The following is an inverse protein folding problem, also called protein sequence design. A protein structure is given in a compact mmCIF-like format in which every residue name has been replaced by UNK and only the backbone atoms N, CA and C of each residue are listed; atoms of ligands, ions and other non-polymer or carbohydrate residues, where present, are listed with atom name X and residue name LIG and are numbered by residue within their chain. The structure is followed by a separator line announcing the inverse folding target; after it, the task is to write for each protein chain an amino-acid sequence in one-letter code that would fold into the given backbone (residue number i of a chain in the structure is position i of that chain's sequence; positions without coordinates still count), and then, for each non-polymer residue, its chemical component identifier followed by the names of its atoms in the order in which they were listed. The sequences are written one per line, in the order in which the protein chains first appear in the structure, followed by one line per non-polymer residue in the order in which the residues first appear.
data_IF_928709012618
#
_entry.id   IF_928709012618
#
_cell.length_a   1.000
_cell.length_b   1.000
_cell.length_c   1.000
_cell.angle_alpha   90.00
_cell.angle_beta   90.00
_cell.angle_gamma   90.00
#
_symmetry.space_group_name_H-M   'P 1'
#
loop_
_entity.id
_entity.type
_entity.pdbx_description
1 polymer ?
#
# COMPACT_ATOMS: atom_id res chain seq x y z
N UNK A 1 19.45 6.01 -16.74
CA UNK A 1 18.47 5.58 -16.27
C UNK A 1 18.83 5.89 -14.90
N UNK A 2 17.66 6.84 -14.05
CA UNK A 2 17.86 7.27 -12.40
C UNK A 2 17.69 5.95 -11.92
N UNK A 3 18.64 5.81 -10.68
CA UNK A 3 18.66 5.11 -9.89
C UNK A 3 17.69 5.00 -8.88
N UNK A 4 16.96 4.22 -8.45
CA UNK A 4 15.98 4.25 -7.42
C UNK A 4 15.86 3.94 -6.06
N UNK A 5 17.00 4.43 -5.53
CA UNK A 5 17.83 3.92 -4.11
C UNK A 5 16.87 4.16 -3.24
N UNK A 6 16.70 2.39 -2.89
CA UNK A 6 15.82 2.54 -1.13
C UNK A 6 17.00 2.16 -0.19
N UNK A 7 16.45 3.06 1.05
CA UNK A 7 17.27 2.84 2.23
C UNK A 7 17.21 1.29 2.92
N UNK A 8 17.80 0.91 3.96
CA UNK A 8 17.98 -0.41 4.57
C UNK A 8 19.08 -1.36 3.92
N UNK A 9 19.94 -0.37 2.98
CA UNK A 9 20.99 -1.14 3.05
C UNK A 9 22.52 -1.30 3.64
N UNK A 10 21.94 -2.14 5.15
CA UNK A 10 22.91 -2.50 5.66
C UNK A 10 23.66 -3.87 5.78
N UNK A 11 24.21 -4.17 4.18
CA UNK A 11 24.74 -5.27 4.17
C UNK A 11 26.18 -5.23 3.85
N UNK A 12 26.45 -3.61 3.80
CA UNK A 12 27.75 -3.41 2.82
C UNK A 12 29.19 -3.61 4.17
N UNK A 13 30.47 -3.99 3.34
CA UNK A 13 31.63 -3.94 4.51
C UNK A 13 31.15 -3.20 5.71
N UNK A 14 31.17 -1.83 5.63
CA UNK A 14 30.90 -0.96 6.88
C UNK A 14 29.52 -0.38 6.81
N UNK A 15 28.57 -1.86 7.91
CA UNK A 15 27.51 -0.90 7.73
C UNK A 15 27.01 0.41 9.00
N UNK A 16 26.01 1.08 8.56
CA UNK A 16 25.48 2.36 9.61
C UNK A 16 25.19 1.93 11.05
N UNK A 17 26.23 2.50 12.29
CA UNK A 17 26.04 2.14 13.40
C UNK A 17 24.68 2.60 14.23
N UNK A 18 24.06 3.26 12.80
CA UNK A 18 22.52 3.55 13.44
C UNK A 18 21.71 4.56 12.07
N UNK A 19 21.20 3.35 11.67
CA UNK A 19 20.15 3.46 10.75
C UNK A 19 19.21 4.14 10.66
N UNK A 20 18.52 5.30 10.24
CA UNK A 20 17.48 6.71 9.41
C UNK A 20 17.23 6.46 8.08
N UNK A 21 17.58 5.64 7.39
CA UNK A 21 17.05 5.57 5.96
C UNK A 21 15.75 4.68 5.31
N UNK A 22 15.15 3.53 7.30
CA UNK A 22 14.32 3.25 6.51
C UNK A 22 13.00 3.39 7.93
N UNK A 23 11.65 3.60 7.56
CA UNK A 23 10.80 3.86 8.77
C UNK A 23 10.15 2.94 9.49
N UNK A 24 10.45 1.88 10.48
CA UNK A 24 9.80 0.85 10.65
C UNK A 24 9.59 1.21 12.13
N UNK A 25 8.51 0.33 12.69
CA UNK A 25 8.47 0.40 14.18
C UNK A 25 9.40 0.54 15.47
N UNK A 26 9.79 1.01 16.01
CA UNK A 26 11.12 0.95 17.04
C UNK A 26 10.72 -0.07 18.03
N UNK A 27 9.74 -0.19 18.46
CA UNK A 27 8.95 -1.75 19.66
C UNK A 27 9.49 -2.63 18.81
N UNK A 28 9.74 -2.85 17.68
CA UNK A 28 10.02 -4.35 16.98
C UNK A 28 9.01 -4.91 16.89
N UNK A 29 8.88 -6.44 16.18
CA UNK A 29 7.55 -7.25 15.64
C UNK A 29 6.87 -8.00 17.16
N UNK A 30 5.98 -8.01 17.22
CA UNK A 30 4.89 -8.59 18.58
C UNK A 30 5.46 -9.94 19.09
N UNK A 31 5.85 -10.53 20.16
CA UNK A 31 6.19 -11.61 20.20
C UNK A 31 5.44 -12.90 19.89
N UNK A 32 3.95 -12.57 19.62
CA UNK A 32 3.42 -13.84 19.43
C UNK A 32 3.56 -14.02 17.88
N UNK A 33 3.89 -13.25 17.01
CA UNK A 33 4.12 -13.21 15.40
C UNK A 33 5.36 -14.05 15.33
N UNK A 34 6.71 -13.33 16.33
CA UNK A 34 7.77 -13.88 15.53
C UNK A 34 7.72 -15.68 16.04
N UNK A 35 6.97 -16.00 17.03
CA UNK A 35 6.41 -17.24 17.61
C UNK A 35 6.19 -18.26 16.15
N UNK A 36 4.98 -17.27 15.97
CA UNK A 36 4.04 -18.38 15.10
C UNK A 36 5.17 -18.01 13.67
N UNK A 37 5.95 -17.64 13.14
CA UNK A 37 6.68 -17.23 12.29
C UNK A 37 7.83 -17.68 12.13
N UNK A 38 8.18 -18.51 13.48
CA UNK A 38 9.36 -19.28 13.82
C UNK A 38 8.55 -21.25 13.60
N UNK A 39 7.57 -21.17 13.71
CA UNK A 39 7.47 -22.25 14.17
C UNK A 39 6.66 -22.71 12.75
N UNK A 40 6.20 -22.07 11.94
CA UNK A 40 5.82 -21.89 10.12
C UNK A 40 7.09 -23.18 9.88
N UNK A 41 8.39 -22.71 10.61
CA UNK A 41 9.38 -23.66 9.49
C UNK A 41 9.55 -25.30 9.98
N UNK A 42 8.39 -25.81 10.78
CA UNK A 42 8.23 -26.98 10.89
C UNK A 42 7.10 -27.48 9.25
N UNK A 43 6.68 -26.75 8.95
CA UNK A 43 5.98 -27.23 7.79
C UNK A 43 6.97 -26.78 6.43
N UNK A 44 8.11 -26.37 5.90
CA UNK A 44 8.90 -25.81 5.02
C UNK A 44 8.72 -27.21 3.56
N UNK A 45 8.43 -28.35 4.18
CA UNK A 45 7.87 -29.40 3.16
C UNK A 45 6.89 -29.34 1.96
N UNK A 46 5.95 -28.30 2.77
CA UNK A 46 4.50 -28.38 1.93
C UNK A 46 4.67 -26.69 1.76
N UNK A 47 4.08 -26.28 0.29
CA UNK A 47 4.20 -25.08 -0.25
C UNK A 47 2.50 -24.32 0.46
N UNK A 48 2.65 -23.24 0.76
CA UNK A 48 1.59 -22.13 1.60
C UNK A 48 0.12 -22.36 0.95
N UNK A 49 -0.65 -22.01 1.36
CA UNK A 49 -1.85 -21.66 1.03
C UNK A 49 -2.20 -20.65 -0.43
N UNK A 50 -1.82 -21.09 -1.75
CA UNK A 50 -1.98 -20.15 -2.42
C UNK A 50 -2.98 -18.86 -2.50
N UNK A 51 -4.02 -19.11 -2.07
CA UNK A 51 -5.30 -18.19 -1.88
C UNK A 51 -5.29 -17.59 -0.18
N UNK A 52 -4.06 -17.44 0.46
CA UNK A 52 -4.02 -16.99 1.60
C UNK A 52 -5.21 -16.46 2.46
N UNK A 53 -6.41 -18.11 2.81
CA UNK A 53 -7.57 -17.96 3.41
C UNK A 53 -7.53 -17.32 4.23
N UNK A 54 -6.43 -18.22 5.66
CA UNK A 54 -6.45 -17.93 6.94
C UNK A 54 -6.20 -15.81 6.84
N UNK A 55 -5.08 -15.67 6.57
CA UNK A 55 -5.69 -14.12 6.22
C UNK A 55 -6.00 -13.14 5.44
N UNK A 56 -7.00 -13.59 4.72
CA UNK A 56 -8.38 -13.21 4.48
C UNK A 56 -9.29 -12.97 5.48
N UNK A 57 -9.48 -14.10 6.25
CA UNK A 57 -10.15 -13.84 6.83
C UNK A 57 -10.47 -13.34 8.33
N UNK A 58 -8.96 -13.20 8.95
CA UNK A 58 -8.20 -12.34 9.81
C UNK A 58 -8.69 -10.95 9.50
N UNK A 59 -8.63 -10.50 8.31
CA UNK A 59 -8.59 -9.14 8.04
C UNK A 59 -9.91 -8.63 7.29
N UNK A 60 -10.64 -9.79 7.01
CA UNK A 60 -12.07 -9.26 6.81
C UNK A 60 -12.80 -9.02 8.35
N UNK A 61 -12.25 -9.79 9.36
CA UNK A 61 -12.36 -9.72 10.62
C UNK A 61 -12.45 -8.13 10.91
N UNK A 62 -11.14 -7.95 10.63
CA UNK A 62 -10.42 -7.02 11.64
C UNK A 62 -10.89 -5.64 10.62
N UNK A 63 -11.29 -5.82 9.73
CA UNK A 63 -11.58 -4.50 9.12
C UNK A 63 -13.12 -4.55 8.70
N UNK A 64 -14.11 -5.46 9.40
CA UNK A 64 -15.89 -5.76 8.84
C UNK A 64 -16.23 -5.89 7.37
N UNK A 65 -15.09 -6.30 6.55
CA UNK A 65 -15.31 -6.31 4.96
C UNK A 65 -15.67 -7.82 4.71
N UNK A 66 -15.95 -7.89 3.16
CA UNK A 66 -16.25 -9.47 2.85
C UNK A 66 -14.76 -9.48 2.20
N UNK A 67 -14.28 -11.26 2.81
CA UNK A 67 -12.91 -11.91 2.52
C UNK A 67 -12.71 -11.79 0.84
N UNK A 68 -13.44 -11.37 -0.37
CA UNK A 68 -13.20 -11.56 -1.77
C UNK A 68 -12.76 -10.35 -1.66
N UNK A 69 -13.25 -9.00 -1.22
CA UNK A 69 -12.38 -7.57 -1.36
C UNK A 69 -11.29 -7.76 -0.52
N UNK A 70 -10.49 -8.70 -0.64
CA UNK A 70 -9.09 -8.45 0.37
C UNK A 70 -8.25 -9.43 -0.43
N UNK A 71 -6.92 -9.14 -1.23
CA UNK A 71 -5.63 -9.91 -1.87
C UNK A 71 -4.43 -9.36 -1.15
N UNK A 72 -3.70 -10.80 -0.62
CA UNK A 72 -2.80 -10.33 -0.02
C UNK A 72 -1.16 -10.49 -1.29
N UNK A 73 -0.43 -10.13 -0.75
CA UNK A 73 0.82 -10.30 -1.67
C UNK A 73 2.11 -10.10 -0.69
N UNK A 74 3.01 -9.82 -1.59
CA UNK A 74 4.49 -9.73 -1.01
C UNK A 74 5.08 -8.72 -0.50
N UNK A 75 4.12 -8.20 0.44
CA UNK A 75 4.32 -6.38 0.89
C UNK A 75 3.34 -5.36 0.02
N UNK A 76 2.95 -4.56 0.23
CA UNK A 76 2.11 -3.12 -0.60
C UNK A 76 3.03 -3.44 -1.91
N UNK A 77 4.26 -3.26 -2.28
CA UNK A 77 4.89 -3.15 -3.35
C UNK A 77 4.07 -3.95 -4.20
N UNK A 78 4.53 -4.92 -4.22
CA UNK A 78 3.88 -5.94 -5.00
C UNK A 78 2.79 -6.14 -5.61
N UNK A 79 1.49 -5.78 -4.27
CA UNK A 79 0.46 -4.94 -4.61
C UNK A 79 0.28 -4.28 -5.57
N UNK A 80 1.16 -2.75 -5.72
CA UNK A 80 0.90 -1.67 -6.24
C UNK A 80 1.31 -2.21 -7.57
N UNK A 81 2.23 -2.87 -7.61
CA UNK A 81 3.01 -3.06 -9.09
C UNK A 81 1.66 -3.94 -9.52
N UNK A 82 1.22 -4.80 -9.26
CA UNK A 82 0.10 -5.60 -9.78
C UNK A 82 -1.13 -4.90 -10.17
N UNK A 83 -1.53 -4.62 -9.07
CA UNK A 83 -2.58 -2.56 -9.71
C UNK A 83 -2.32 -2.00 -10.50
N UNK A 84 -1.55 -1.80 -11.07
CA UNK A 84 -1.06 -0.77 -11.72
C UNK A 84 -1.03 -1.42 -13.42
N UNK A 85 -0.30 -2.81 -13.31
CA UNK A 85 -0.31 -3.70 -14.25
C UNK A 85 -1.55 -3.86 -14.67
N UNK A 86 -2.40 -4.21 -13.93
CA UNK A 86 -4.00 -4.30 -14.03
C UNK A 86 -4.93 -3.35 -14.41
N UNK A 87 -4.19 -2.24 -14.14
CA UNK A 87 -5.40 -0.83 -14.78
C UNK A 87 -4.86 -0.21 -15.71
N UNK A 88 -3.24 -0.09 -16.07
CA UNK A 88 -2.60 0.15 -17.03
C UNK A 88 -3.08 1.54 -17.60
N UNK A 89 -3.62 2.75 -16.67
CA UNK A 89 -3.60 3.89 -16.48
C UNK A 89 -2.81 4.21 -17.28
N UNK A 90 -3.52 5.39 -18.49
CA UNK A 90 -2.67 5.86 -19.53
C UNK A 90 -1.99 7.66 -18.92
N UNK A 91 -2.94 8.03 -18.02
CA UNK A 91 -2.86 9.28 -17.11
C UNK A 91 -3.01 9.17 -15.38
N UNK A 92 -1.96 9.56 -14.97
CA UNK A 92 -1.75 9.63 -13.48
C UNK A 92 -1.66 10.63 -12.97
N UNK A 93 -2.58 11.47 -11.58
CA UNK A 93 -1.47 12.78 -10.36
C UNK A 93 -1.04 11.58 -9.17
N UNK A 94 -0.14 12.34 -9.65
CA UNK A 94 0.72 11.58 -7.93
C UNK A 94 1.00 13.17 -7.40
N UNK A 95 1.28 13.16 -5.82
CA UNK A 95 1.48 14.01 -5.00
C UNK A 95 3.23 14.12 -5.40
N UNK A 96 4.09 15.46 -5.04
CA UNK A 96 5.12 15.36 -5.64
C UNK A 96 5.63 16.53 -4.07
N UNK A 97 6.48 15.98 -3.01
CA UNK A 97 7.26 14.54 -3.16
C UNK A 97 6.01 13.58 -2.80
N UNK A 98 6.78 12.29 -2.90
CA UNK A 98 5.66 11.34 -2.83
C UNK A 98 6.81 9.83 -2.74
N UNK A 99 6.28 8.39 -2.48
CA UNK A 99 6.89 7.72 -2.47
C UNK A 99 7.78 7.05 -4.06
N UNK A 100 8.81 6.76 -3.95
CA UNK A 100 9.34 6.97 -5.72
C UNK A 100 8.87 6.02 -6.71
N UNK A 101 8.13 4.36 -6.06
CA UNK A 101 8.04 3.58 -6.78
C UNK A 101 6.76 3.40 -7.55
N UNK A 102 5.45 4.59 -6.77
CA UNK A 102 4.44 4.89 -8.47
C UNK A 102 5.16 5.52 -9.41
N UNK A 103 5.79 6.29 -9.08
CA UNK A 103 6.53 7.04 -10.40
C UNK A 103 6.77 6.04 -11.29
N UNK A 104 8.03 5.24 -10.67
CA UNK A 104 9.01 4.08 -11.75
C UNK A 104 8.10 3.20 -12.08
N UNK A 105 6.78 2.51 -11.68
CA UNK A 105 6.02 1.52 -11.97
C UNK A 105 5.30 2.10 -13.20
N UNK A 106 4.72 3.25 -12.75
CA UNK A 106 3.92 4.15 -13.69
C UNK A 106 4.77 4.23 -15.33
N UNK A 107 5.93 5.38 -15.10
CA UNK A 107 6.78 5.39 -16.01
C UNK A 107 7.52 4.15 -16.86
N UNK A 108 7.41 3.29 -16.20
CA UNK A 108 7.67 1.61 -16.63
C UNK A 108 6.41 1.25 -17.86
N UNK A 109 5.18 1.56 -17.26
CA UNK A 109 3.86 1.10 -18.46
C UNK A 109 3.69 2.28 -19.09
N UNK A 110 4.72 3.22 -19.47
CA UNK A 110 4.23 4.75 -20.42
C UNK A 110 3.43 5.62 -19.85
N UNK A 111 2.29 5.65 -18.82
CA UNK A 111 1.80 5.92 -18.14
C UNK A 111 2.56 7.88 -17.92
N UNK A 112 1.59 8.71 -18.74
CA UNK A 112 1.58 10.11 -18.21
C UNK A 112 1.34 10.57 -17.08
N UNK A 113 2.28 11.20 -16.55
CA UNK A 113 2.56 11.10 -14.72
C UNK A 113 1.95 13.01 -14.76
N UNK A 114 1.02 13.37 -14.44
CA UNK A 114 0.87 14.71 -13.72
C UNK A 114 1.19 14.83 -12.29
N UNK A 115 2.16 15.73 -11.87
CA UNK A 115 2.18 16.15 -10.28
C UNK A 115 1.72 17.20 -9.27
N UNK A 116 1.14 17.07 -8.79
CA UNK A 116 0.43 18.17 -7.79
C UNK A 116 2.01 18.45 -6.68
N UNK A 117 2.30 19.63 -6.80
CA UNK A 117 3.41 19.66 -5.91
C UNK A 117 2.86 20.36 -4.50
N UNK A 118 3.40 19.73 -3.77
CA UNK A 118 3.19 19.53 -2.09
C UNK A 118 4.46 21.21 -1.52
N UNK A 119 3.71 21.92 -1.19
CA UNK A 119 4.65 23.12 -0.92
C UNK A 119 5.45 23.22 0.16
N UNK A 120 6.13 23.82 0.48
CA UNK A 120 6.93 23.47 1.75
C UNK A 120 6.51 25.05 3.05
N UNK A 121 6.10 25.69 2.21
CA UNK A 121 5.49 26.98 3.18
C UNK A 121 4.29 26.43 3.76
N UNK A 122 3.87 25.11 3.16
CA UNK A 122 2.80 24.68 3.39
C UNK A 122 2.83 23.61 4.42
N UNK A 123 4.07 23.24 5.00
CA UNK A 123 4.88 22.32 5.50
C UNK A 123 4.83 21.11 4.93
N UNK A 124 4.45 20.74 3.29
CA UNK A 124 4.12 19.79 2.40
C UNK A 124 2.85 19.14 2.80
N UNK A 125 1.72 19.89 3.27
CA UNK A 125 0.31 19.58 3.41
C UNK A 125 -0.26 19.54 2.02
N UNK A 126 -1.34 18.91 1.93
CA UNK A 126 -2.36 18.54 0.91
C UNK A 126 -3.14 19.69 1.07
N UNK A 127 -3.39 20.23 0.44
CA UNK A 127 -4.23 21.38 0.55
C UNK A 127 -5.78 21.20 -0.99
N UNK A 128 -7.24 22.04 -0.15
CA UNK A 128 -7.91 21.81 -1.26
C UNK A 128 -7.41 22.12 -2.98
N UNK A 129 -6.06 22.95 -3.35
CA UNK A 129 -5.54 22.81 -4.56
C UNK A 129 -5.80 21.83 -5.49
N UNK A 130 -5.61 20.68 -4.52
CA UNK A 130 -5.27 19.24 -5.07
C UNK A 130 -6.38 18.66 -5.90
N UNK A 131 -7.82 19.10 -5.27
CA UNK A 131 -9.24 18.86 -6.04
C UNK A 131 -9.15 20.04 -7.71
N UNK A 132 -8.59 20.75 -7.94
CA UNK A 132 -8.25 21.16 -9.22
C UNK A 132 -7.36 20.50 -9.90
N UNK A 133 -6.62 19.77 -9.46
CA UNK A 133 -5.85 18.79 -10.88
C UNK A 133 -6.25 17.49 -10.83
N UNK A 134 -7.59 17.18 -10.28
CA UNK A 134 -8.19 16.04 -10.36
C UNK A 134 -9.81 16.53 -11.59
N UNK A 135 -9.13 16.11 -12.69
CA UNK A 135 -9.80 16.67 -13.93
C UNK A 135 -10.36 15.68 -15.09
N UNK A 136 -11.45 15.27 -15.69
CA UNK A 136 -11.38 14.35 -16.81
C UNK A 136 -10.36 14.57 -17.17
N UNK A 137 -10.22 13.02 -17.97
CA UNK A 137 -8.86 12.84 -18.37
C UNK A 137 -7.50 12.07 -17.59
N UNK A 138 -7.74 12.12 -16.30
CA UNK A 138 -6.81 11.49 -15.41
C UNK A 138 -8.07 10.35 -14.97
N UNK A 139 -7.22 9.18 -15.25
CA UNK A 139 -7.46 8.02 -14.75
C UNK A 139 -7.16 7.56 -13.53
N UNK A 140 -6.03 7.84 -12.89
CA UNK A 140 -5.73 7.48 -11.61
C UNK A 140 -5.40 8.32 -10.76
N UNK A 141 -5.91 8.85 -9.42
CA UNK A 141 -5.42 9.78 -8.39
C UNK A 141 -3.96 8.60 -8.31
N UNK A 142 -3.19 8.80 -7.45
CA UNK A 142 -2.44 7.88 -6.05
C UNK A 142 -1.67 8.46 -5.29
N UNK A 143 -2.05 8.35 -3.94
CA UNK A 143 -2.08 9.34 -3.04
C UNK A 143 -1.12 8.30 -2.13
N UNK A 144 -0.52 8.66 -1.06
CA UNK A 144 0.54 7.91 0.05
C UNK A 144 -0.07 9.01 1.20
N UNK A 145 -0.70 7.77 2.31
CA UNK A 145 -1.48 8.79 3.43
C UNK A 145 -1.22 8.00 4.67
N UNK A 146 -0.71 8.01 5.38
CA UNK A 146 0.47 9.33 5.71
C UNK A 146 1.68 9.20 4.68
N UNK A 147 1.80 10.30 3.89
CA UNK A 147 2.89 10.55 3.19
C UNK A 147 4.23 10.40 3.07
N UNK A 148 5.12 9.40 2.49
CA UNK A 148 6.54 9.53 2.33
C UNK A 148 7.14 10.46 1.75
N UNK A 149 8.16 11.20 1.72
CA UNK A 149 8.75 11.02 2.95
C UNK A 149 7.86 11.95 3.79
N UNK A 150 7.50 12.85 3.80
CA UNK A 150 7.18 14.29 4.49
C UNK A 150 6.25 14.14 5.44
N UNK A 151 5.70 12.53 5.95
CA UNK A 151 5.20 12.16 7.35
C UNK A 151 3.95 12.52 7.90
N UNK A 152 3.19 13.38 6.04
CA UNK A 152 1.85 14.11 6.58
C UNK A 152 1.09 13.66 6.12
N UNK A 153 -0.47 13.37 7.05
CA UNK A 153 -1.35 12.75 7.21
C UNK A 153 -2.33 13.90 6.57
N UNK A 154 -3.15 13.44 5.75
CA UNK A 154 -4.30 14.47 4.37
C UNK A 154 -5.48 14.63 5.72
N UNK A 155 -6.01 15.51 5.68
CA UNK A 155 -7.23 15.54 6.68
C UNK A 155 -8.30 14.95 6.08
N UNK A 156 -9.22 14.30 7.03
CA UNK A 156 -10.35 13.11 6.78
C UNK A 156 -11.27 14.14 5.69
N UNK A 157 -11.76 15.33 5.92
CA UNK A 157 -12.81 15.46 4.91
C UNK A 157 -12.06 16.26 3.50
N UNK A 158 -10.90 16.58 3.48
CA UNK A 158 -9.98 16.51 2.21
C UNK A 158 -9.61 15.46 1.23
N UNK A 159 -9.75 13.74 2.33
CA UNK A 159 -9.45 12.82 1.65
C UNK A 159 -10.93 12.54 1.40
N UNK A 160 -11.86 12.98 1.71
CA UNK A 160 -13.63 12.65 1.70
C UNK A 160 -13.54 13.17 0.15
N UNK A 161 -13.10 14.48 0.05
CA UNK A 161 -13.89 15.22 -1.22
C UNK A 161 -12.84 14.96 -2.17
N UNK A 162 -11.55 14.35 -1.88
CA UNK A 162 -10.54 14.01 -3.27
C UNK A 162 -11.22 12.79 -3.50
N UNK A 163 -11.84 11.92 -2.71
CA UNK A 163 -12.61 10.48 -3.29
C UNK A 163 -13.83 10.47 -4.22
N UNK A 164 -14.73 11.38 -4.03
CA UNK A 164 -15.89 12.30 -4.46
C UNK A 164 -15.27 12.66 -6.16
N UNK A 165 -14.47 13.27 -5.50
CA UNK A 165 -13.76 14.43 -6.94
C UNK A 165 -13.29 13.45 -7.65
N UNK A 166 -12.26 12.38 -7.51
CA UNK A 166 -11.75 11.26 -8.36
C UNK A 166 -13.33 10.27 -8.55
N UNK A 167 -14.28 9.93 -8.31
CA UNK A 167 -15.47 9.66 -8.96
C UNK A 167 -16.15 10.96 -9.78
N UNK A 168 -16.55 11.66 -9.77
CA UNK A 168 -17.20 12.73 -10.65
C UNK A 168 -15.98 12.91 -11.82
N UNK A 169 -14.98 12.67 -11.88
CA UNK A 169 -14.02 12.76 -12.98
C UNK A 169 -13.20 11.50 -13.48
N UNK A 170 -14.36 10.09 -13.06
CA UNK A 170 -13.86 8.63 -14.30
C UNK A 170 -12.99 8.19 -13.42
N UNK A 171 -12.19 8.84 -12.18
CA UNK A 171 -10.62 8.44 -11.95
C UNK A 171 -10.55 7.46 -11.04
N UNK A 172 -9.99 6.55 -10.55
CA UNK A 172 -9.60 5.76 -9.69
C UNK A 172 -8.38 6.09 -8.73
N UNK A 173 -9.18 5.90 -7.05
CA UNK A 173 -8.16 6.50 -6.14
C UNK A 173 -7.94 5.48 -5.61
N UNK A 174 -6.40 5.49 -5.79
CA UNK A 174 -5.37 4.72 -5.27
C UNK A 174 -4.87 5.22 -3.41
N UNK A 175 -4.78 4.90 -2.53
CA UNK A 175 -4.25 4.81 -1.87
C UNK A 175 -2.84 4.21 -0.75
N UNK A 176 -2.22 4.45 -0.53
CA UNK A 176 -1.11 3.81 0.11
C UNK A 176 -1.13 4.09 1.26
N UNK A 177 -1.69 3.17 2.09
CA UNK A 177 -1.91 3.85 3.60
C UNK A 177 -1.15 2.59 4.53
N UNK A 178 0.34 2.84 4.00
CA UNK A 178 1.30 1.38 5.13
C UNK A 178 2.06 1.96 6.26
N UNK A 179 2.09 3.25 6.52
CA UNK A 179 1.88 4.16 7.77
C UNK A 179 0.76 4.51 8.52
N UNK A 180 -0.38 3.82 8.33
CA UNK A 180 -1.67 5.05 8.77
C UNK A 180 -1.51 4.19 10.06
N UNK A 181 -1.09 3.17 10.34
CA UNK A 181 -1.19 2.91 11.87
C UNK A 181 -0.29 3.38 12.89
N UNK A 182 0.60 3.96 11.99
CA UNK A 182 1.49 4.80 13.05
C UNK A 182 1.22 5.62 13.65
N UNK A 183 -0.13 6.62 12.55
CA UNK A 183 -0.67 8.05 13.05
C UNK A 183 -2.00 8.15 13.68
N UNK A 184 -1.76 9.55 13.69
CA UNK A 184 -3.15 9.17 14.98
C UNK A 184 -4.56 9.44 13.62
N UNK A 185 -5.43 8.71 14.56
CA UNK A 185 -6.95 8.86 13.65
C UNK A 185 -7.77 7.40 13.20
N UNK A 186 -8.85 7.36 13.11
CA UNK A 186 -9.27 6.11 12.59
C UNK A 186 -9.16 5.63 11.37
N UNK A 187 -7.93 4.58 11.24
CA UNK A 187 -7.28 4.22 10.41
C UNK A 187 -8.31 3.04 9.01
N UNK A 188 -9.82 3.12 9.86
CA UNK A 188 -10.45 2.10 8.82
C UNK A 188 -11.74 3.26 8.03
N UNK A 189 -11.03 5.08 8.08
CA UNK A 189 -12.49 5.64 7.51
C UNK A 189 -12.47 5.63 6.25
N UNK A 190 -11.86 5.40 4.91
CA UNK A 190 -12.42 4.83 3.69
C UNK A 190 -12.67 3.39 3.46
N UNK A 191 -12.79 2.69 4.65
CA UNK A 191 -13.07 1.09 4.19
C UNK A 191 -14.59 1.07 3.81
N UNK A 192 -15.47 1.98 5.03
CA UNK A 192 -16.95 1.82 4.23
C UNK A 192 -16.78 2.37 3.04
N UNK A 193 -16.08 2.90 2.29
CA UNK A 193 -16.65 3.65 1.02
C UNK A 193 -16.33 2.57 -0.30
N UNK A 194 -15.65 1.51 -0.01
CA UNK A 194 -15.20 0.51 -0.47
C UNK A 194 -16.16 0.19 -2.00
N UNK A 195 -17.32 -0.08 -1.41
CA UNK A 195 -19.01 -0.55 -1.94
C UNK A 195 -19.41 0.41 -2.83
N UNK A 196 -18.92 1.67 -2.74
CA UNK A 196 -19.02 2.55 -4.02
C UNK A 196 -18.49 2.62 -5.00
N UNK A 197 -17.16 1.47 -4.91
CA UNK A 197 -16.08 1.59 -6.40
C UNK A 197 -15.37 2.58 -6.39
N UNK A 198 -14.86 2.54 -7.51
CA UNK A 198 -13.37 3.77 -7.28
C UNK A 198 -12.32 3.80 -6.77
N UNK A 199 -12.30 3.00 -6.06
CA UNK A 199 -11.06 3.04 -4.36
C UNK A 199 -10.34 1.49 -4.10
N UNK A 200 -9.31 1.38 -3.88
CA UNK A 200 -8.43 0.41 -3.58
C UNK A 200 -7.34 1.63 -2.38
N UNK A 201 -7.15 0.32 -1.71
CA UNK A 201 -6.40 0.68 -0.31
C UNK A 201 -5.68 -0.50 0.05
N UNK A 202 -4.31 0.36 -0.23
CA UNK A 202 -2.96 -0.51 -0.03
C UNK A 202 -2.70 -0.67 1.79
N UNK A 203 -2.24 -1.86 2.48
CA UNK A 203 -1.69 -2.02 3.58
C UNK A 203 -0.77 -2.39 3.62
N UNK A 204 0.78 -2.48 4.97
CA UNK A 204 1.50 -3.08 5.02
C UNK A 204 1.89 -3.78 6.70
N UNK A 205 2.52 -4.97 6.89
CA UNK A 205 2.47 -5.19 7.97
C UNK A 205 4.00 -5.20 8.51
N UNK A 206 4.72 -4.13 7.60
CA UNK A 206 6.22 -3.99 6.78
C UNK A 206 6.63 -2.98 8.52
N UNK A 207 5.76 -2.20 8.16
CA UNK A 207 6.04 -1.05 8.83
C UNK A 207 5.59 -0.71 10.84
N UNK A 208 4.47 -0.77 10.44
CA UNK A 208 3.38 -1.22 11.68
C UNK A 208 4.02 -2.16 12.51
N UNK A 209 3.85 -3.21 12.42
CA UNK A 209 4.48 -4.41 12.74
C UNK A 209 6.10 -5.05 12.88
N UNK A 210 6.70 -4.18 12.23
CA UNK A 210 8.16 -3.84 12.15
C UNK A 210 8.45 -5.63 11.31
N UNK A 211 7.75 -6.12 10.52
CA UNK A 211 8.06 -6.89 9.23
C UNK A 211 8.53 -7.03 8.59
N UNK A 212 9.72 -6.15 7.94
CA UNK A 212 9.93 -6.01 6.73
C UNK A 212 10.13 -7.21 6.20
N UNK A 213 11.23 -7.66 6.99
CA UNK A 213 11.79 -8.90 6.43
C UNK A 213 10.82 -10.48 6.23
N UNK A 214 9.70 -9.84 6.24
CA UNK A 214 8.79 -11.34 5.88
C UNK A 214 7.67 -11.01 4.30
N UNK A 215 8.10 -9.54 4.42
CA UNK A 215 7.08 -9.52 3.01
C UNK A 215 5.63 -9.36 2.82
N UNK A 216 5.01 -8.97 3.88
CA UNK A 216 3.52 -9.21 4.18
C UNK A 216 2.96 -7.83 4.15
N UNK A 217 1.95 -7.64 2.59
CA UNK A 217 0.63 -6.88 2.65
C UNK A 217 -0.12 -7.50 1.91
N UNK A 218 -1.40 -6.41 2.04
CA UNK A 218 -2.54 -6.69 1.79
C UNK A 218 -3.36 -5.31 0.88
N UNK A 219 -4.49 -5.60 0.24
CA UNK A 219 -5.45 -4.23 -0.08
C UNK A 219 -6.47 -4.92 -0.23
N UNK A 220 -7.65 -3.84 -0.29
CA UNK A 220 -9.19 -3.45 0.24
C UNK A 220 -9.54 -3.35 -0.82
N UNK A 221 -10.48 -3.52 -1.78
CA UNK A 221 -10.83 -3.21 -3.20
C UNK A 221 -12.72 -3.59 -3.02
N UNK A 222 -13.23 -3.06 -3.20
CA UNK A 222 -14.57 -3.47 -3.80
C UNK A 222 -14.75 -4.14 -5.38
N UNK A 223 -13.99 -3.76 -5.83
CA UNK A 223 -14.12 -4.15 -7.43
C UNK A 223 -13.32 -5.63 -7.43
N UNK A 224 -13.96 -6.45 -6.97
CA UNK A 224 -13.81 -8.00 -7.39
C UNK A 224 -12.87 -8.43 -8.61
N UNK A 225 -13.39 -7.86 -9.59
CA UNK A 225 -12.97 -8.02 -11.02
C UNK A 225 -11.67 -7.52 -10.90
N UNK A 226 -11.13 -6.45 -10.70
CA UNK A 226 -9.94 -5.77 -10.86
C UNK A 226 -8.86 -6.51 -9.54
N UNK A 227 -9.24 -6.77 -8.10
CA UNK A 227 -8.77 -7.92 -7.82
C UNK A 227 -8.67 -9.36 -8.47
N UNK A 228 -9.33 -10.14 -9.14
CA UNK A 228 -9.20 -11.10 -9.94
C UNK A 228 -8.53 -10.76 -10.91
N UNK A 229 -7.90 -9.75 -11.67
CA UNK A 229 -7.06 -10.07 -13.02
C UNK A 229 -5.91 -9.36 -11.49
N UNK A 230 -5.66 -8.49 -10.74
CA UNK A 230 -4.53 -8.55 -9.37
C UNK A 230 -3.84 -9.91 -9.51
N UNK A 231 -5.06 -10.92 -9.07
CA UNK A 231 -4.84 -12.22 -8.20
C UNK A 231 -3.90 -13.43 -9.80
N UNK A 232 -4.28 -13.01 -10.68
CA UNK A 232 -3.65 -13.81 -12.19
C UNK A 232 -2.41 -13.11 -12.38
N UNK A 233 -2.08 -12.08 -11.91
CA UNK A 233 -0.72 -11.30 -12.20
C UNK A 233 0.22 -11.71 -11.07
N UNK A 234 -0.42 -11.98 -10.18
CA UNK A 234 0.99 -12.68 -9.04
C UNK A 234 1.14 -13.88 -9.72
N UNK A 235 3.19 -14.00 -8.91
CA UNK A 235 3.33 -15.48 -9.12
C UNK A 235 2.61 -16.67 -8.18
N UNK A 236 2.63 -18.11 -8.73
CA UNK A 236 2.57 -18.93 -7.94
C UNK A 236 2.90 -18.68 -6.35
N UNK A 237 2.07 -18.93 -5.34
CA UNK A 237 2.09 -18.29 -4.03
C UNK A 237 2.72 -17.48 -3.18
N UNK A 238 2.44 -16.36 -3.63
CA UNK A 238 3.06 -15.14 -3.36
C UNK A 238 3.37 -14.72 -2.05
N UNK A 239 2.80 -15.39 -1.09
CA UNK A 239 3.14 -14.91 0.19
C UNK A 239 3.67 -16.20 0.81
N UNK A 240 5.02 -16.20 1.56
CA UNK A 240 5.39 -17.02 1.98
C UNK A 240 4.60 -17.90 3.69
N UNK A 241 5.20 -19.20 3.65
CA UNK A 241 4.71 -19.68 4.78
C UNK A 241 4.54 -18.99 6.52
N UNK A 242 5.97 -18.77 6.53
CA UNK A 242 6.08 -17.77 7.46
C UNK A 242 5.43 -16.47 7.72
N UNK A 243 5.32 -15.50 6.54
CA UNK A 243 4.54 -14.56 6.76
C UNK A 243 2.96 -14.70 6.63
N UNK A 244 2.46 -16.08 6.04
CA UNK A 244 1.26 -16.37 6.45
C UNK A 244 1.10 -16.91 8.02
N UNK A 245 1.70 -17.32 8.69
CA UNK A 245 1.95 -17.54 10.05
C UNK A 245 1.37 -16.41 10.96
N UNK A 246 2.55 -15.44 10.60
CA UNK A 246 2.75 -14.26 11.35
C UNK A 246 1.58 -13.33 11.29
N UNK A 247 0.87 -13.30 9.80
CA UNK A 247 -0.48 -12.47 9.48
C UNK A 247 -1.45 -12.87 9.96
N UNK A 248 -1.69 -14.20 10.26
CA UNK A 248 -2.34 -14.87 11.27
C UNK A 248 -2.88 -14.20 12.79
N UNK A 249 -1.86 -14.03 13.44
CA UNK A 249 -1.40 -14.06 14.77
C UNK A 249 -2.06 -12.75 15.34
#
# INVERSE_FOLDING_TARGET
MQQYDHGGDIYGPNPPVLDFSVSLNPVGPPRKVLEAAREAVLGWDRYPDPRCRGLRRAAALRHGVPEENILFGSGASDLIDRFLRAGQPGHALLLAPTFSEYRRVLEAQGCQIQEHALLQEKGFAATHRLLDAIRPGVELVFLCNPNNPTGRRMEPDLLGEVLDRCRAAGAFLAVDQCFLELSEGDPDALVGELDRGGLILFRALTKSYALAGLRLGYCLCGDRGLLEVMERLAPPWPVSAPAQAAGET
#
